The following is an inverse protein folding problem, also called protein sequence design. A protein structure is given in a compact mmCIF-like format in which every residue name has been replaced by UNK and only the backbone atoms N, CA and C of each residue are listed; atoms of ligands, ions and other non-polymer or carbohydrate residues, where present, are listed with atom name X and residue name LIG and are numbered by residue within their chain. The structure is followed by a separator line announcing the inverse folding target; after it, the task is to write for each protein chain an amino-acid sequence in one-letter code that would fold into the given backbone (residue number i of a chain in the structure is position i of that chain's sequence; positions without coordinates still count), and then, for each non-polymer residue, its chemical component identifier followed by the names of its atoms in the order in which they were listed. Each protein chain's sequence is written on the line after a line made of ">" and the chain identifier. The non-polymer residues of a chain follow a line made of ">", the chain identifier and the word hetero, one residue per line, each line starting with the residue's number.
data_IF_559524058611
#
_entry.id   IF_559524058611
#
_cell.length_a   1.000
_cell.length_b   1.000
_cell.length_c   1.000
_cell.angle_alpha   90.00
_cell.angle_beta   90.00
_cell.angle_gamma   90.00
#
_symmetry.space_group_name_H-M   'P 1'
#
loop_
_entity.id
_entity.type
_entity.pdbx_description
1 polymer ?
#
# COMPACT_ATOMS: atom_id res chain seq x y z
N UNK A 1 13.64 -11.57 -8.90
CA UNK A 1 12.57 -11.09 -7.93
C UNK A 1 11.81 -9.75 -8.98
N UNK A 2 10.32 -9.92 -9.14
CA UNK A 2 9.08 -9.39 -9.68
C UNK A 2 9.73 -7.88 -9.99
N UNK A 3 9.75 -7.06 -10.76
CA UNK A 3 10.29 -5.45 -10.58
C UNK A 3 8.54 -5.15 -9.65
N UNK A 4 7.52 -5.40 -10.25
CA UNK A 4 6.31 -5.07 -9.47
C UNK A 4 5.95 -5.05 -7.59
N UNK A 5 6.77 -6.00 -7.24
CA UNK A 5 6.97 -6.72 -6.41
C UNK A 5 8.03 -5.24 -5.41
N UNK A 6 9.15 -5.28 -6.33
CA UNK A 6 9.80 -4.19 -5.67
C UNK A 6 9.42 -3.07 -5.26
N UNK A 7 8.84 -2.36 -6.27
CA UNK A 7 7.92 -1.01 -6.37
C UNK A 7 6.63 -1.19 -5.14
N UNK A 8 5.85 -2.43 -4.96
CA UNK A 8 5.43 -2.10 -4.19
C UNK A 8 5.70 -2.20 -2.32
N UNK A 9 6.74 -2.82 -2.42
CA UNK A 9 7.82 -3.06 -0.98
C UNK A 9 8.40 -1.31 -0.60
N UNK A 10 9.24 -0.88 -1.87
CA UNK A 10 9.49 0.54 -1.50
C UNK A 10 8.75 1.62 -1.04
N UNK A 11 7.70 1.39 -1.88
CA UNK A 11 5.96 2.55 -1.55
C UNK A 11 5.46 1.98 -0.28
N UNK A 12 5.41 0.95 0.51
CA UNK A 12 4.96 0.65 2.10
C UNK A 12 6.17 0.76 2.38
N UNK A 13 7.52 0.56 2.43
CA UNK A 13 8.27 1.22 3.37
C UNK A 13 8.22 2.80 3.55
N UNK A 14 8.55 3.58 2.61
CA UNK A 14 8.46 4.64 2.46
C UNK A 14 7.13 5.17 3.41
N UNK A 15 5.92 4.35 3.24
CA UNK A 15 4.60 5.01 3.81
C UNK A 15 4.75 4.65 5.45
N UNK A 16 5.23 3.23 6.15
CA UNK A 16 5.39 3.26 7.25
C UNK A 16 6.57 4.20 7.60
N UNK A 17 7.71 4.81 6.61
CA UNK A 17 8.17 6.01 7.47
C UNK A 17 7.56 6.92 7.90
N UNK A 18 7.03 7.81 6.83
CA UNK A 18 5.85 8.83 7.04
C UNK A 18 5.07 8.70 7.85
N UNK A 19 4.36 7.62 8.26
CA UNK A 19 3.61 7.49 9.22
C UNK A 19 4.23 7.07 10.98
N UNK A 20 5.28 6.81 11.09
CA UNK A 20 6.57 6.47 11.83
C UNK A 20 6.66 8.24 12.15
N UNK A 21 6.60 9.44 11.40
CA UNK A 21 7.25 10.12 11.33
C UNK A 21 6.43 11.05 12.29
N UNK A 22 4.63 10.75 11.63
CA UNK A 22 3.82 11.65 12.08
C UNK A 22 3.47 11.31 13.66
N UNK A 23 3.58 12.61 14.61
CA UNK A 23 3.38 11.79 15.98
C UNK A 23 1.92 12.58 16.86
N UNK A 24 1.18 12.75 15.61
CA UNK A 24 -0.15 13.00 16.16
C UNK A 24 -0.85 11.80 16.01
N UNK A 25 -1.92 12.06 17.31
CA UNK A 25 -2.74 10.58 17.71
C UNK A 25 -3.60 10.34 16.41
N UNK A 26 -3.03 9.34 15.29
CA UNK A 26 -3.71 8.70 14.55
C UNK A 26 -4.50 7.65 14.90
N UNK A 27 -5.61 7.86 15.16
CA UNK A 27 -6.99 6.73 15.31
C UNK A 27 -6.49 5.71 14.77
N UNK A 28 -6.61 5.67 13.79
CA UNK A 28 -6.22 3.84 13.25
C UNK A 28 -4.82 3.70 12.57
N UNK A 29 -3.72 4.27 12.93
CA UNK A 29 -2.51 3.79 12.58
C UNK A 29 -2.09 2.12 12.54
N UNK A 30 -2.57 1.79 13.69
CA UNK A 30 -2.27 0.21 13.78
C UNK A 30 -2.73 -0.56 12.63
N UNK A 31 -4.23 -0.02 12.43
CA UNK A 31 -5.11 -1.03 11.09
C UNK A 31 -4.60 -0.74 9.59
N UNK A 32 -4.03 0.29 9.78
CA UNK A 32 -3.44 1.18 8.40
C UNK A 32 -1.77 0.16 8.05
N UNK A 33 -0.80 0.10 9.56
CA UNK A 33 0.34 -0.45 9.09
C UNK A 33 0.00 -2.17 8.89
N UNK A 34 -1.24 -2.60 9.66
CA UNK A 34 -1.30 -4.07 9.45
C UNK A 34 -1.63 -4.42 8.62
N UNK A 35 -2.77 -3.09 7.27
CA UNK A 35 -3.35 -3.39 5.91
C UNK A 35 -1.85 -3.35 5.27
N UNK A 36 -0.84 -2.60 5.19
CA UNK A 36 0.35 -2.39 4.57
C UNK A 36 1.10 -3.31 4.78
N UNK A 37 0.97 -4.14 5.94
CA UNK A 37 1.82 -5.61 6.18
C UNK A 37 1.34 -7.02 5.10
N UNK A 38 -0.04 -6.60 5.05
CA UNK A 38 -0.71 -7.65 4.29
C UNK A 38 -0.70 -7.20 2.60
N UNK A 39 -0.77 -6.01 2.49
CA UNK A 39 -0.46 -5.97 0.72
C UNK A 39 0.86 -6.16 0.65
N UNK A 40 2.27 -5.87 1.84
CA UNK A 40 3.47 -6.99 0.97
C UNK A 40 3.59 -8.13 0.97
N UNK A 41 2.73 -9.00 2.01
CA UNK A 41 2.54 -10.29 2.08
C UNK A 41 1.76 -11.08 0.62
N UNK A 42 0.67 -10.35 0.25
CA UNK A 42 -0.05 -10.51 -0.64
C UNK A 42 0.83 -10.63 -1.84
N UNK A 43 1.75 -9.43 -2.24
CA UNK A 43 2.36 -9.15 -3.66
C UNK A 43 3.61 -9.89 -3.82
N UNK A 44 3.90 -10.55 -2.72
CA UNK A 44 5.34 -11.49 -2.07
C UNK A 44 4.69 -13.09 -2.79
N UNK A 45 3.08 -13.14 -2.57
CA UNK A 45 2.42 -14.36 -3.05
C UNK A 45 3.17 -14.92 -4.57
N UNK A 46 3.77 -16.10 -5.14
CA UNK A 46 3.20 -16.38 -6.13
C UNK A 46 2.54 -16.24 -7.26
N UNK A 47 1.00 -15.94 -7.36
CA UNK A 47 0.17 -15.92 -7.65
C UNK A 47 -0.42 -14.02 -7.19
N UNK A 48 -0.35 -13.27 -6.79
CA UNK A 48 -0.81 -12.32 -6.14
C UNK A 48 -2.05 -12.26 -6.83
N UNK A 49 -2.89 -11.58 -5.96
CA UNK A 49 -4.69 -11.85 -5.54
C UNK A 49 -5.09 -9.84 -5.61
N UNK A 50 -5.43 -9.69 -7.09
CA UNK A 50 -5.61 -8.00 -7.35
C UNK A 50 -6.62 -7.62 -6.65
N UNK A 51 -7.72 -8.23 -6.69
CA UNK A 51 -9.08 -7.75 -6.44
C UNK A 51 -8.47 -7.78 -3.99
N UNK A 52 -7.68 -8.35 -3.97
CA UNK A 52 -7.37 -8.78 -2.33
C UNK A 52 -6.25 -7.43 -2.39
N UNK A 53 -5.60 -7.38 -3.20
CA UNK A 53 -4.45 -6.02 -3.15
C UNK A 53 -5.21 -4.76 -3.08
N UNK A 54 -6.21 -4.60 -4.08
CA UNK A 54 -7.07 -3.44 -4.13
C UNK A 54 -7.88 -3.30 -2.60
N UNK A 55 -8.25 -4.27 -2.36
CA UNK A 55 -9.12 -4.56 -0.86
C UNK A 55 -8.46 -3.46 0.21
N UNK A 56 -7.47 -4.02 0.60
CA UNK A 56 -6.00 -4.11 1.28
C UNK A 56 -5.62 -2.69 1.15
N UNK A 57 -6.05 -2.21 -0.02
CA UNK A 57 -5.15 -0.50 -0.56
C UNK A 57 -6.47 0.25 -0.26
N UNK A 58 -7.73 -0.10 -0.10
CA UNK A 58 -8.87 0.82 0.32
C UNK A 58 -9.02 0.91 1.62
N UNK A 59 -8.47 -0.29 2.59
CA UNK A 59 -8.55 -0.51 3.99
C UNK A 59 -7.46 1.08 4.26
N UNK A 60 -6.11 0.96 3.77
CA UNK A 60 -5.40 1.92 4.43
C UNK A 60 -5.67 3.62 3.97
N UNK A 61 -6.07 3.77 2.32
CA UNK A 61 -6.83 4.50 2.43
C UNK A 61 -7.57 5.16 3.25
N UNK A 62 -8.76 4.38 4.02
CA UNK A 62 -9.85 4.79 4.61
C UNK A 62 -9.13 5.04 5.91
N UNK A 63 -8.44 4.37 6.49
CA UNK A 63 -7.43 4.38 8.14
C UNK A 63 -6.69 5.61 8.02
N UNK A 64 -6.12 6.11 6.74
CA UNK A 64 -5.23 7.49 6.80
C UNK A 64 -6.09 8.52 6.67
N UNK A 65 -7.44 8.59 5.89
CA UNK A 65 -8.68 9.44 5.98
C UNK A 65 -7.30 10.64 4.37
N UNK A 66 -8.28 11.92 4.89
CA UNK A 66 -7.80 13.06 4.13
C UNK A 66 -6.18 13.65 4.43
N UNK A 67 -5.41 13.02 4.71
CA UNK A 67 -4.08 13.28 5.38
C UNK A 67 -3.41 14.14 4.26
N UNK A 68 -3.08 15.20 3.78
CA UNK A 68 -2.52 15.73 2.75
C UNK A 68 -0.72 15.18 2.58
N UNK A 69 -0.41 15.26 3.99
CA UNK A 69 1.43 14.38 4.56
C UNK A 69 1.47 13.25 3.97
N UNK A 70 0.10 12.29 3.89
CA UNK A 70 0.51 11.03 2.95
C UNK A 70 0.07 11.09 1.99
N UNK A 71 -0.30 11.74 0.73
CA UNK A 71 -0.82 11.76 -0.03
C UNK A 71 -0.27 11.00 -1.24
N UNK A 72 1.09 11.30 -1.31
CA UNK A 72 2.27 11.41 -2.13
C UNK A 72 2.44 9.88 -2.26
N UNK A 73 2.43 9.43 -0.65
CA UNK A 73 3.05 7.63 0.02
C UNK A 73 1.48 7.16 -0.86
N UNK A 74 0.53 7.66 -0.35
CA UNK A 74 -0.28 6.74 -0.89
C UNK A 74 -0.77 6.63 -2.29
N UNK A 75 -0.55 7.62 -3.04
CA UNK A 75 -0.18 8.14 -4.30
C UNK A 75 0.41 6.77 -5.11
N UNK A 76 2.14 6.44 -4.46
CA UNK A 76 2.86 5.84 -4.88
C UNK A 76 2.74 4.05 -4.76
N UNK A 77 1.63 4.28 -3.48
CA UNK A 77 1.19 3.11 -2.98
C UNK A 77 0.14 2.15 -4.25
N UNK A 78 -0.90 3.34 -4.63
CA UNK A 78 -1.88 2.76 -5.43
C UNK A 78 -1.20 2.86 -7.05
N UNK A 79 -0.32 3.41 -7.20
CA UNK A 79 0.28 2.96 -8.43
C UNK A 79 1.12 1.82 -9.11
N UNK A 80 1.50 1.34 -7.32
CA UNK A 80 2.38 0.22 -7.30
C UNK A 80 1.56 -1.13 -7.24
N UNK A 81 -0.01 -0.82 -7.00
CA UNK A 81 -0.47 -2.12 -7.33
C UNK A 81 -1.58 -2.27 -8.46
N UNK A 82 -1.90 -1.22 -8.90
CA UNK A 82 -2.54 -1.20 -10.56
C UNK A 82 -1.24 -2.03 -11.63
N UNK A 83 0.24 -2.16 -11.06
CA UNK A 83 0.94 -2.40 -12.06
C UNK A 83 0.56 -3.91 -12.04
N UNK A 84 0.09 -4.47 -10.75
CA UNK A 84 -0.50 -5.61 -10.50
C UNK A 84 -1.69 -6.12 -11.42
N UNK A 85 -2.50 -5.10 -11.55
CA UNK A 85 -3.89 -5.07 -12.47
C UNK A 85 -3.89 -4.97 -14.10
N UNK A 86 -2.33 -4.49 -14.69
CA UNK A 86 -2.28 -4.60 -16.03
C UNK A 86 -2.38 -5.64 -16.49
N UNK A 87 -3.21 -6.39 -16.56
CA UNK A 87 -3.63 -7.14 -17.70
C UNK A 87 -3.22 -6.61 -19.17
N UNK A 88 -1.89 -6.95 -19.78
CA UNK A 88 -2.05 -6.88 -21.21
C UNK A 88 -3.61 -6.99 -21.86
N UNK A 89 -4.04 -5.96 -22.28
CA UNK A 89 -5.02 -6.29 -23.14
C UNK A 89 -4.48 -6.98 -24.58
N UNK A 90 -4.62 -7.99 -24.91
CA UNK A 90 -4.31 -8.61 -26.17
C UNK A 90 -5.74 -8.08 -27.17
#
# INVERSE_FOLDING_TARGET
>A
MDPRVTELRSAVARLRRQLAAHRVEFRDRSIAEEALATLAGLAAADRPDVPMLRRSLLLVAGAIGSVSALGDGLRQLREAVDLFGVTPRA
#
